data_IF_085159562902
#
_entry.id   IF_085159562902
#
_cell.length_a   1.000
_cell.length_b   1.000
_cell.length_c   1.000
_cell.angle_alpha   90.00
_cell.angle_beta   90.00
_cell.angle_gamma   90.00
#
_symmetry.space_group_name_H-M   'P 1'
#
loop_
_entity.id
_entity.type
_entity.pdbx_description
1 polymer ?
#
# COMPACT_ATOMS: atom_id res chain seq x y z
N UNK A 1 8.17 -4.33 -10.00
CA UNK A 1 7.01 -4.83 -9.62
C UNK A 1 6.30 -5.76 -11.01
N UNK A 2 6.06 -6.77 -11.00
CA UNK A 2 5.37 -7.88 -11.80
C UNK A 2 4.48 -6.90 -11.97
N UNK A 3 4.10 -6.30 -13.45
CA UNK A 3 2.81 -5.52 -13.81
C UNK A 3 1.77 -6.56 -13.42
N UNK A 4 0.58 -6.67 -12.93
CA UNK A 4 -0.76 -7.39 -13.01
C UNK A 4 -1.01 -7.57 -14.85
N UNK A 5 -0.98 -9.11 -15.31
CA UNK A 5 -1.68 -9.07 -16.56
C UNK A 5 -1.51 -8.71 -17.18
N UNK A 6 -0.85 -8.06 -18.48
CA UNK A 6 -1.41 -7.16 -19.12
C UNK A 6 -2.78 -7.25 -20.45
N UNK A 7 -3.20 -8.21 -20.38
CA UNK A 7 -3.98 -8.68 -21.03
C UNK A 7 -5.34 -7.87 -20.86
N UNK A 8 -5.83 -8.08 -19.67
CA UNK A 8 -7.15 -7.16 -19.77
C UNK A 8 -7.05 -5.67 -19.13
N UNK A 9 -5.69 -4.97 -19.24
CA UNK A 9 -5.47 -3.66 -19.40
C UNK A 9 -6.02 -3.10 -20.28
N UNK A 10 -6.69 -1.77 -20.52
CA UNK A 10 -6.92 -0.97 -21.77
C UNK A 10 -5.86 -0.41 -22.21
N UNK A 11 -5.05 -0.38 -23.32
CA UNK A 11 -3.71 0.23 -23.22
C UNK A 11 -4.01 1.89 -23.86
N UNK A 12 -4.67 2.36 -23.00
CA UNK A 12 -5.18 3.91 -22.74
C UNK A 12 -4.60 4.58 -21.59
N UNK A 13 -3.99 5.45 -21.91
CA UNK A 13 -3.51 6.71 -20.44
C UNK A 13 -5.34 7.49 -20.00
N UNK A 14 -5.55 7.30 -19.27
CA UNK A 14 -6.62 7.88 -18.83
C UNK A 14 -6.56 8.77 -17.76
N UNK A 15 -7.41 10.12 -17.38
CA UNK A 15 -7.21 11.14 -16.50
C UNK A 15 -8.36 11.31 -15.50
N UNK A 16 -8.24 12.04 -14.79
CA UNK A 16 -9.30 12.26 -13.56
C UNK A 16 -10.44 12.70 -14.09
N UNK A 17 -10.65 13.27 -15.46
CA UNK A 17 -11.46 13.67 -16.59
C UNK A 17 -12.25 12.56 -17.65
N UNK A 18 -11.87 11.18 -17.51
CA UNK A 18 -12.10 10.43 -17.53
C UNK A 18 -13.11 9.92 -17.12
N UNK A 19 -14.65 9.41 -18.38
CA UNK A 19 -15.82 9.12 -17.72
C UNK A 19 -15.80 7.43 -18.23
N UNK A 20 -16.42 6.82 -17.61
CA UNK A 20 -16.63 5.38 -17.82
C UNK A 20 -18.26 5.22 -17.03
N UNK A 21 -18.77 4.01 -17.29
CA UNK A 21 -19.76 3.40 -16.64
C UNK A 21 -19.70 2.17 -15.76
N UNK A 22 -19.93 2.42 -14.81
CA UNK A 22 -19.58 0.69 -14.07
C UNK A 22 -20.66 1.01 -12.61
N UNK A 23 -20.82 -0.62 -12.15
CA UNK A 23 -21.55 -0.57 -10.49
C UNK A 23 -21.81 -2.08 -10.39
N UNK A 24 -20.88 -2.07 -9.35
CA UNK A 24 -20.86 -3.16 -8.90
C UNK A 24 -21.43 -3.80 -7.68
N UNK A 25 -22.82 -4.48 -7.78
CA UNK A 25 -23.49 -4.79 -6.51
C UNK A 25 -24.14 -6.20 -6.42
N UNK A 26 -24.63 -6.31 -4.98
CA UNK A 26 -25.36 -7.72 -5.34
C UNK A 26 -26.04 -8.78 -6.25
N UNK A 27 -26.67 -7.66 -7.43
CA UNK A 27 -27.69 -8.12 -8.39
C UNK A 27 -26.38 -8.32 -9.61
N UNK A 28 -25.57 -8.09 -9.81
CA UNK A 28 -24.88 -8.01 -11.05
C UNK A 28 -24.73 -9.81 -11.09
N UNK A 29 -24.48 -10.22 -12.11
CA UNK A 29 -24.07 -11.49 -11.94
C UNK A 29 -22.56 -11.92 -11.99
N UNK A 30 -21.80 -10.92 -12.33
CA UNK A 30 -20.55 -10.92 -11.61
C UNK A 30 -20.20 -10.93 -10.64
N UNK A 31 -20.88 -10.77 -9.53
CA UNK A 31 -21.07 -10.30 -8.11
C UNK A 31 -19.81 -11.29 -7.58
N UNK A 32 -18.88 -10.80 -6.69
CA UNK A 32 -17.89 -11.71 -5.80
C UNK A 32 -17.11 -12.63 -6.49
N UNK A 33 -17.38 -12.92 -8.41
CA UNK A 33 -16.24 -13.20 -8.68
C UNK A 33 -14.61 -12.79 -9.14
N UNK A 34 -14.64 -11.70 -8.85
CA UNK A 34 -13.29 -10.88 -9.02
C UNK A 34 -12.22 -10.57 -7.74
N UNK A 35 -13.01 -11.14 -6.75
CA UNK A 35 -12.66 -11.77 -5.64
C UNK A 35 -11.86 -13.05 -5.33
N UNK A 36 -11.33 -13.83 -6.24
CA UNK A 36 -10.58 -14.79 -6.40
C UNK A 36 -9.76 -14.71 -7.45
N UNK A 37 -8.28 -15.69 -7.46
CA UNK A 37 -7.30 -16.00 -8.54
C UNK A 37 -6.59 -14.56 -8.69
N UNK A 38 -6.98 -13.14 -7.63
CA UNK A 38 -6.03 -12.43 -7.59
C UNK A 38 -4.99 -11.75 -6.83
N UNK A 39 -3.72 -10.94 -7.49
CA UNK A 39 -2.85 -10.49 -6.73
C UNK A 39 -2.90 -8.92 -6.27
N UNK A 40 -2.70 -8.92 -4.69
CA UNK A 40 -3.44 -7.95 -4.54
C UNK A 40 -1.70 -7.60 -3.75
N UNK A 41 -1.29 -6.86 -3.78
CA UNK A 41 -0.50 -5.87 -3.32
C UNK A 41 -1.22 -5.18 -1.88
N UNK A 42 -0.80 -5.30 -0.59
CA UNK A 42 -1.25 -4.17 0.35
C UNK A 42 -0.14 -2.83 0.64
N UNK A 43 -0.85 -1.71 0.67
CA UNK A 43 -0.39 -0.56 1.10
C UNK A 43 0.24 -1.02 2.96
N UNK A 44 1.12 -0.14 3.53
CA UNK A 44 1.17 0.07 4.61
C UNK A 44 -0.48 0.71 5.69
N UNK A 45 -0.95 1.15 4.79
CA UNK A 45 -1.90 2.05 5.48
C UNK A 45 -3.43 0.77 5.23
N UNK A 46 -3.23 -0.19 3.65
CA UNK A 46 -4.21 -1.25 4.56
C UNK A 46 -4.06 -2.14 5.37
N UNK A 47 -2.62 -2.19 5.42
CA UNK A 47 -2.56 -3.26 7.06
C UNK A 47 -2.79 -2.73 7.81
N UNK A 48 -2.69 -1.51 8.52
CA UNK A 48 -3.43 -1.00 9.22
C UNK A 48 -4.85 -0.43 9.59
N UNK A 49 -5.98 -0.54 8.74
CA UNK A 49 -7.13 -0.59 8.24
C UNK A 49 -7.90 -1.92 8.80
N UNK A 50 -7.27 -2.38 7.73
CA UNK A 50 -7.38 -4.69 8.09
C UNK A 50 -7.40 -4.81 9.35
N UNK A 51 -6.02 -4.72 10.01
CA UNK A 51 -5.57 -5.37 11.01
C UNK A 51 -6.77 -5.09 12.34
N UNK A 52 -7.20 -3.59 12.37
CA UNK A 52 -7.91 -2.68 13.33
C UNK A 52 -9.30 -3.24 12.90
N UNK A 53 -9.92 -3.67 11.71
CA UNK A 53 -10.96 -4.19 11.63
C UNK A 53 -11.29 -5.19 12.05
N UNK A 54 -10.26 -6.31 11.51
CA UNK A 54 -10.27 -7.99 12.31
C UNK A 54 -10.21 -7.57 13.71
N UNK A 55 -9.69 -6.96 14.58
CA UNK A 55 -9.48 -6.61 16.00
C UNK A 55 -7.81 -7.36 16.08
N UNK A 56 -7.20 -7.59 15.30
CA UNK A 56 -5.42 -8.36 15.74
C UNK A 56 -4.75 -7.81 15.62
N UNK A 57 -3.32 -8.13 15.86
CA UNK A 57 -2.19 -7.37 15.88
C UNK A 57 -1.76 -7.44 14.27
N UNK A 58 -0.71 -6.62 13.94
CA UNK A 58 -0.13 -6.63 12.57
C UNK A 58 0.82 -7.88 12.19
N UNK A 59 1.54 -8.47 13.35
CA UNK A 59 1.73 -9.74 13.44
C UNK A 59 1.15 -10.96 13.21
N UNK A 60 -0.22 -11.16 13.63
CA UNK A 60 -1.25 -11.96 13.46
C UNK A 60 -1.54 -11.63 12.14
N UNK A 61 -1.97 -10.81 11.64
CA UNK A 61 -2.65 -10.18 10.31
C UNK A 61 -1.71 -10.41 9.18
N UNK A 62 -0.29 -10.20 9.00
CA UNK A 62 0.78 -10.55 8.82
C UNK A 62 1.07 -12.03 8.17
N UNK A 63 1.11 -12.70 10.15
CA UNK A 63 0.83 -14.45 9.50
C UNK A 63 0.20 -15.12 8.89
N UNK A 64 -1.22 -14.75 9.15
CA UNK A 64 -2.45 -15.51 8.70
C UNK A 64 -2.84 -15.07 7.27
N UNK A 65 -3.11 -13.61 7.01
CA UNK A 65 -3.32 -13.37 5.61
C UNK A 65 -2.55 -12.88 4.88
N UNK A 66 -1.34 -12.77 4.58
CA UNK A 66 -0.76 -12.01 3.62
C UNK A 66 0.63 -13.27 3.44
N UNK A 67 1.61 -12.69 2.30
CA UNK A 67 2.84 -13.40 1.98
C UNK A 67 3.94 -12.21 1.21
N UNK A 68 5.20 -12.63 1.88
CA UNK A 68 6.01 -11.06 1.58
C UNK A 68 7.17 -11.64 0.31
N UNK A 69 7.15 -10.62 -0.12
CA UNK A 69 8.20 -10.83 -2.03
C UNK A 69 8.91 -9.99 -1.24
N UNK A 70 10.17 -9.92 -2.75
CA UNK A 70 10.87 -9.01 -2.54
C UNK A 70 10.73 -8.23 -3.99
N UNK A 71 10.54 -7.08 -4.43
CA UNK A 71 10.90 -6.33 -5.36
C UNK A 71 12.21 -7.01 -6.55
N UNK A 72 12.03 -7.14 -7.23
CA UNK A 72 13.26 -7.84 -7.98
C UNK A 72 14.10 -6.71 -8.75
N UNK A 73 13.93 -5.15 -8.43
CA UNK A 73 14.77 -4.18 -9.27
C UNK A 73 15.38 -3.25 -7.64
N UNK A 74 14.39 -3.29 -6.34
CA UNK A 74 14.57 -2.44 -5.44
C UNK A 74 15.27 -3.19 -4.36
N UNK A 75 15.07 -4.25 -4.07
CA UNK A 75 14.88 -5.36 -3.20
C UNK A 75 14.08 -4.63 -2.01
N UNK A 76 13.55 -4.29 -2.04
CA UNK A 76 12.35 -3.71 -1.20
C UNK A 76 11.02 -4.87 -0.90
N UNK A 77 11.10 -5.23 0.55
CA UNK A 77 9.81 -5.70 0.92
C UNK A 77 8.43 -5.91 0.52
N UNK A 78 7.57 -6.17 -0.06
CA UNK A 78 6.06 -6.11 -0.70
C UNK A 78 5.43 -7.17 0.05
N UNK A 79 4.00 -6.86 0.31
CA UNK A 79 3.10 -7.45 1.30
C UNK A 79 2.13 -7.80 0.19
N UNK A 80 1.61 -9.14 0.09
CA UNK A 80 0.20 -9.44 -0.77
C UNK A 80 -0.64 -9.92 -0.22
N UNK A 81 -2.06 -9.94 -0.11
CA UNK A 81 -2.69 -10.56 0.37
C UNK A 81 -2.83 -12.11 -0.10
N UNK A 82 -2.72 -13.28 1.07
CA UNK A 82 -2.74 -14.75 0.81
C UNK A 82 -4.18 -14.62 0.72
N UNK A 83 -4.23 -15.59 -0.51
CA UNK A 83 -5.56 -16.21 -1.22
C UNK A 83 -5.66 -17.66 -0.74
N UNK A 84 -6.99 -18.15 -0.60
CA UNK A 84 -7.05 -19.48 -0.01
C UNK A 84 -6.56 -20.25 -0.73
N UNK A 85 -6.16 -21.61 -0.25
CA UNK A 85 -5.67 -22.67 -1.14
C UNK A 85 -6.39 -23.74 -1.15
N UNK A 86 -7.72 -22.66 -1.97
CA UNK A 86 -9.11 -23.42 -2.56
C UNK A 86 -8.82 -23.76 -4.20
N UNK A 87 -9.62 -24.58 -4.94
CA UNK A 87 -9.22 -24.54 -5.66
C UNK A 87 -9.56 -22.97 -7.24
N UNK A 88 -10.29 -22.44 -6.97
CA UNK A 88 -10.60 -21.06 -7.02
C UNK A 88 -9.76 -20.12 -7.03
N UNK A 89 -8.78 -20.10 -5.53
CA UNK A 89 -8.24 -19.37 -4.84
C UNK A 89 -8.61 -17.90 -4.22
N UNK A 90 -9.87 -18.52 -3.82
CA UNK A 90 -10.77 -17.50 -2.86
C UNK A 90 -10.19 -16.37 -2.17
N UNK A 91 -10.52 -14.79 -2.47
CA UNK A 91 -10.16 -14.11 -1.23
C UNK A 91 -10.83 -14.62 0.36
N UNK A 92 -9.74 -14.54 1.37
CA UNK A 92 -10.22 -14.58 3.27
C UNK A 92 -11.58 -14.11 3.26
N UNK A 93 -11.57 -12.95 2.78
CA UNK A 93 -12.84 -11.85 3.28
C UNK A 93 -14.03 -12.15 2.49
N UNK A 94 -13.73 -13.00 1.45
CA UNK A 94 -15.36 -12.78 0.48
C UNK A 94 -15.78 -14.13 0.58
N UNK A 95 -17.25 -13.30 0.93
CA UNK A 95 -18.53 -14.64 1.20
C UNK A 95 -19.99 -14.39 -0.22
N UNK A 96 -20.37 -15.29 -0.38
CA UNK A 96 -21.71 -15.35 -1.07
C UNK A 96 -22.64 -13.96 -1.20
N UNK A 97 -22.15 -13.61 -0.05
CA UNK A 97 -22.92 -11.95 0.34
C UNK A 97 -22.02 -10.71 -0.08
N UNK A 98 -20.87 -11.10 0.00
CA UNK A 98 -20.05 -10.00 -0.43
C UNK A 98 -18.80 -9.80 0.62
N UNK A 99 -17.81 -8.94 0.16
CA UNK A 99 -17.17 -8.79 1.30
C UNK A 99 -16.88 -8.36 2.51
N UNK A 100 -16.44 -9.03 3.67
CA UNK A 100 -16.76 -8.88 4.82
C UNK A 100 -15.95 -7.56 5.26
N UNK A 101 -15.08 -7.29 4.98
CA UNK A 101 -14.32 -5.42 5.45
C UNK A 101 -14.40 -4.66 4.39
N UNK A 102 -15.65 -4.76 3.58
CA UNK A 102 -15.97 -4.08 2.14
C UNK A 102 -15.16 -2.27 2.88
N UNK A 103 -16.11 -2.08 3.83
CA UNK A 103 -15.39 -0.48 3.90
C UNK A 103 -13.94 -0.39 4.39
N UNK A 104 -13.34 -1.18 4.98
CA UNK A 104 -11.71 -1.19 5.08
C UNK A 104 -10.80 -2.21 4.03
N UNK A 105 -11.45 -2.20 2.69
CA UNK A 105 -11.28 -3.36 1.97
C UNK A 105 -10.18 -2.35 1.24
N UNK A 106 -8.64 -2.95 0.68
CA UNK A 106 -7.48 -2.53 0.54
C UNK A 106 -7.95 -1.46 -1.07
N UNK A 107 -6.49 -0.85 -0.75
CA UNK A 107 -6.74 0.65 -1.78
C UNK A 107 -6.65 0.19 -3.42
N UNK A 108 -6.31 -1.49 -3.50
CA UNK A 108 -6.50 -2.28 -5.13
C UNK A 108 -8.09 -2.39 -5.45
N UNK A 109 -8.55 -2.60 -4.23
CA UNK A 109 -9.92 -3.43 -4.36
C UNK A 109 -11.21 -1.84 -4.52
N UNK A 110 -10.51 -1.10 -4.02
CA UNK A 110 -11.48 -0.01 -3.94
C UNK A 110 -11.10 0.55 -5.10
N UNK A 111 -10.02 0.70 -5.95
CA UNK A 111 -9.60 1.21 -7.43
C UNK A 111 -10.52 0.40 -8.57
N UNK A 112 -10.46 -0.74 -8.15
CA UNK A 112 -10.83 -1.83 -9.32
C UNK A 112 -12.34 -0.80 -9.58
N UNK A 113 -12.98 -0.74 -11.09
CA UNK A 113 -11.96 -1.50 -12.07
C UNK A 113 -11.09 -0.13 -12.72
N UNK A 114 -10.71 0.70 -12.09
CA UNK A 114 -9.62 1.32 -12.34
C UNK A 114 -8.57 1.42 -11.70
N UNK A 115 -7.57 0.95 -12.68
CA UNK A 115 -6.24 0.68 -12.27
C UNK A 115 -5.12 2.25 -12.35
N UNK A 116 -4.17 2.81 -10.85
CA UNK A 116 -3.40 3.73 -10.88
C UNK A 116 -1.64 3.02 -10.94
N UNK A 117 -1.34 4.22 -12.03
CA UNK A 117 0.11 3.66 -11.55
C UNK A 117 0.72 5.33 -11.54
N UNK A 118 2.08 4.93 -11.05
CA UNK A 118 3.16 6.00 -11.08
C UNK A 118 4.27 6.21 -11.78
N UNK A 119 4.51 7.04 -12.60
CA UNK A 119 5.94 7.00 -13.71
C UNK A 119 6.57 8.46 -13.64
N UNK A 120 7.55 8.39 -12.60
CA UNK A 120 8.51 9.42 -13.08
C UNK A 120 8.96 9.81 -14.28
N UNK A 121 8.66 11.09 -14.35
CA UNK A 121 8.73 11.77 -15.48
C UNK A 121 9.86 12.79 -14.86
N UNK A 122 10.56 13.63 -16.39
CA UNK A 122 11.31 14.88 -16.08
C UNK A 122 13.12 14.28 -16.20
N UNK A 123 13.96 15.04 -15.81
CA UNK A 123 15.11 15.08 -15.72
C UNK A 123 15.44 13.88 -14.45
N UNK A 124 16.76 13.39 -14.49
CA UNK A 124 17.43 13.36 -13.39
C UNK A 124 17.57 13.75 -11.89
N UNK A 125 17.62 15.44 -12.16
CA UNK A 125 17.78 16.51 -11.65
C UNK A 125 16.09 16.76 -11.02
N UNK A 126 15.73 16.75 -11.98
CA UNK A 126 14.37 16.96 -11.68
C UNK A 126 13.16 16.05 -12.01
N UNK A 127 13.20 14.83 -11.24
CA UNK A 127 12.17 13.88 -10.87
C UNK A 127 10.59 14.48 -10.46
N UNK A 128 9.56 14.59 -11.42
CA UNK A 128 8.03 14.98 -10.74
C UNK A 128 7.49 13.10 -10.85
N UNK A 129 6.93 13.02 -10.06
CA UNK A 129 6.11 11.36 -9.89
C UNK A 129 4.62 12.10 -10.84
N UNK A 130 4.71 11.75 -11.83
CA UNK A 130 2.98 11.67 -12.43
C UNK A 130 2.58 10.49 -12.50
N UNK A 131 1.52 10.70 -11.67
CA UNK A 131 -0.28 9.32 -11.89
C UNK A 131 -0.52 9.17 -13.36
N UNK A 132 -1.00 7.67 -13.35
CA UNK A 132 -1.69 7.92 -14.76
C UNK A 132 -2.82 6.78 -14.47
N UNK A 133 -3.91 6.53 -15.25
CA UNK A 133 -5.09 6.18 -15.05
C UNK A 133 -5.18 4.97 -15.91
N UNK A 134 -5.70 3.60 -16.10
CA UNK A 134 -6.23 3.44 -17.21
C UNK A 134 -7.07 2.20 -16.78
N UNK A 135 -8.43 1.68 -17.33
CA UNK A 135 -9.05 0.71 -17.05
C UNK A 135 -8.80 -1.06 -17.30
N UNK A 136 -8.97 -1.51 -16.07
CA UNK A 136 -9.30 -2.78 -15.96
C UNK A 136 -10.59 -3.59 -16.72
N UNK A 137 -10.76 -4.54 -17.85
CA UNK A 137 -11.86 -4.98 -18.40
C UNK A 137 -11.56 -6.12 -18.58
N UNK A 138 -12.10 -7.17 -17.53
CA UNK A 138 -11.82 -9.14 -17.63
C UNK A 138 -12.87 -9.21 -17.93
N UNK A 139 -13.28 -9.88 -19.16
CA UNK A 139 -14.48 -10.69 -19.90
C UNK A 139 -15.80 -10.80 -18.78
N UNK A 140 -15.16 -11.36 -17.42
CA UNK A 140 -16.28 -11.88 -16.17
C UNK A 140 -17.39 -10.56 -15.56
N UNK A 141 -16.42 -9.36 -15.68
CA UNK A 141 -17.04 -8.39 -15.30
C UNK A 141 -17.80 -7.78 -16.00
N UNK A 142 -18.87 -7.46 -15.79
CA UNK A 142 -20.45 -7.38 -15.81
C UNK A 142 -20.58 -5.89 -15.44
N UNK A 143 -19.93 -5.53 -14.64
CA UNK A 143 -20.28 -4.17 -13.89
C UNK A 143 -20.00 -2.84 -15.13
N UNK A 144 -19.29 -2.87 -16.14
CA UNK A 144 -19.38 -2.03 -17.18
C UNK A 144 -20.85 -2.11 -18.25
N UNK A 145 -21.95 -3.00 -18.28
CA UNK A 145 -22.77 -2.93 -18.40
C UNK A 145 -24.10 -2.61 -17.86
N UNK A 146 -23.46 -1.92 -16.45
CA UNK A 146 -24.65 -0.98 -15.61
C UNK A 146 -24.86 0.13 -16.61
N UNK A 147 -25.63 1.44 -16.10
CA UNK A 147 -25.91 2.62 -16.35
C UNK A 147 -25.33 3.26 -15.09
N UNK A 148 -24.39 3.64 -14.05
CA UNK A 148 -23.98 4.47 -13.86
C UNK A 148 -22.63 4.76 -14.35
N UNK A 149 -23.29 6.41 -14.52
CA UNK A 149 -21.91 7.13 -15.17
C UNK A 149 -20.88 7.34 -13.89
N UNK A 150 -19.68 6.98 -14.45
CA UNK A 150 -18.54 8.28 -12.98
C UNK A 150 -17.72 9.40 -13.95
N UNK A 151 -16.92 9.97 -13.68
CA UNK A 151 -15.77 10.42 -14.00
C UNK A 151 -14.82 9.53 -13.14
N UNK A 152 -13.40 8.87 -13.36
CA UNK A 152 -12.50 8.58 -12.66
C UNK A 152 -12.55 9.14 -10.86
N UNK A 153 -12.27 10.79 -11.08
CA UNK A 153 -12.57 11.55 -9.96
C UNK A 153 -13.68 11.51 -9.26
N UNK A 154 -15.04 11.21 -9.70
CA UNK A 154 -16.10 10.74 -8.46
C UNK A 154 -15.69 9.90 -8.34
N UNK A 155 -15.39 8.20 -8.84
CA UNK A 155 -14.95 7.37 -8.59
C UNK A 155 -14.21 7.22 -7.42
N UNK A 156 -13.21 7.86 -7.47
CA UNK A 156 -12.19 7.89 -5.88
C UNK A 156 -12.80 8.31 -5.02
N UNK A 157 -13.98 9.55 -5.54
CA UNK A 157 -14.31 10.00 -4.50
C UNK A 157 -15.68 9.28 -3.07
N UNK A 158 -16.31 8.55 -4.03
CA UNK A 158 -17.54 7.71 -3.82
C UNK A 158 -16.22 6.17 -2.84
N UNK A 159 -14.99 5.93 -3.74
CA UNK A 159 -14.78 4.53 -2.92
C UNK A 159 -13.93 5.01 -2.16
N UNK A 160 -13.73 6.48 -1.44
CA UNK A 160 -12.83 7.09 -0.78
C UNK A 160 -11.28 6.95 -0.99
N UNK A 161 -10.86 6.41 -2.06
CA UNK A 161 -9.66 6.16 -2.88
C UNK A 161 -8.49 7.23 -1.77
N UNK A 162 -8.90 8.59 -2.27
CA UNK A 162 -8.01 10.07 -2.02
C UNK A 162 -7.61 9.32 -0.98
N UNK A 163 -7.97 9.13 0.05
CA UNK A 163 -7.74 9.32 1.57
C UNK A 163 -6.53 7.88 1.74
N UNK A 164 -6.52 6.86 0.84
CA UNK A 164 -5.43 5.59 1.10
C UNK A 164 -4.30 6.42 -0.09
N UNK A 165 -4.57 7.36 -1.00
CA UNK A 165 -3.76 8.00 -1.64
C UNK A 165 -2.54 8.97 -1.44
N UNK A 166 -3.21 9.37 -0.28
CA UNK A 166 -2.95 10.66 1.05
C UNK A 166 -1.76 10.01 1.74
N UNK A 167 -2.39 8.76 2.38
CA UNK A 167 -1.74 8.13 3.14
C UNK A 167 -0.74 7.12 2.70
N UNK A 168 -0.69 6.68 1.74
CA UNK A 168 0.16 5.86 1.27
C UNK A 168 1.72 6.96 0.53
N UNK A 169 1.18 8.05 0.60
CA UNK A 169 2.24 9.07 -0.82
C UNK A 169 3.53 8.86 -0.43
N UNK A 170 4.22 9.00 1.11
CA UNK A 170 5.35 8.73 1.47
C UNK A 170 6.04 7.58 1.04
N UNK A 171 5.20 6.12 0.95
CA UNK A 171 5.31 5.04 1.15
C UNK A 171 5.47 4.90 -0.61
N UNK A 172 4.79 5.16 -1.52
CA UNK A 172 4.72 5.10 -2.59
C UNK A 172 6.07 5.78 -3.48
N UNK A 173 6.90 7.11 -2.86
CA UNK A 173 7.83 7.62 -3.05
C UNK A 173 8.95 6.91 -2.66
N UNK A 174 8.93 6.16 -1.31
CA UNK A 174 10.45 5.38 -1.45
C UNK A 174 10.35 3.90 -1.94
N UNK A 175 9.27 3.51 -2.40
CA UNK A 175 9.04 2.57 -3.52
C UNK A 175 9.76 2.49 -4.68
N UNK A 176 9.49 4.13 -5.25
CA UNK A 176 9.85 4.92 -6.35
C UNK A 176 12.13 4.79 -6.91
N UNK A 177 12.29 4.08 -5.37
CA UNK A 177 13.62 4.61 -5.16
C UNK A 177 14.44 3.29 -6.38
N UNK A 178 15.13 3.92 -7.18
CA UNK A 178 16.39 3.48 -7.47
C UNK A 178 17.76 3.37 -6.83
N UNK A 179 18.33 2.52 -5.99
CA UNK A 179 19.52 2.63 -6.16
C UNK A 179 20.86 3.42 -7.40
N UNK A 180 20.77 4.32 -7.05
CA UNK A 180 21.83 5.24 -8.41
C UNK A 180 23.11 3.89 -8.49
N UNK A 181 23.43 3.30 -7.41
CA UNK A 181 24.98 2.48 -7.73
C UNK A 181 24.40 0.78 -8.22
N UNK A 182 22.96 0.59 -8.84
CA UNK A 182 22.25 -0.85 -8.36
C UNK A 182 22.90 -1.72 -7.59
N UNK A 183 22.56 -1.03 -5.97
CA UNK A 183 23.14 -2.24 -5.24
C UNK A 183 21.83 -2.74 -4.66
N UNK A 184 21.54 -4.15 -4.47
CA UNK A 184 20.41 -4.70 -3.67
C UNK A 184 20.79 -4.14 -2.30
N UNK A 185 19.23 -4.09 -1.50
CA UNK A 185 19.42 -3.77 -0.03
C UNK A 185 19.85 -5.20 0.55
N UNK A 186 20.67 -5.05 1.60
CA UNK A 186 20.87 -6.23 2.40
C UNK A 186 19.68 -6.33 3.49
N UNK A 187 19.90 -7.72 4.00
CA UNK A 187 18.86 -8.22 4.90
C UNK A 187 18.22 -7.15 6.05
N UNK A 188 19.66 -7.18 6.76
CA UNK A 188 19.13 -6.22 7.68
C UNK A 188 18.28 -4.83 7.09
N UNK A 189 18.33 -4.11 6.63
CA UNK A 189 18.28 -3.04 5.90
C UNK A 189 16.83 -3.56 5.28
N UNK A 190 16.40 -5.03 4.64
CA UNK A 190 15.07 -5.23 4.57
C UNK A 190 14.17 -5.81 5.03
N UNK A 191 14.79 -6.17 6.86
CA UNK A 191 14.07 -6.70 7.41
C UNK A 191 13.14 -5.15 8.67
N UNK A 192 14.67 -4.08 8.35
CA UNK A 192 14.00 -2.63 9.10
C UNK A 192 12.66 -2.61 8.24
N UNK A 193 12.91 -2.05 6.84
CA UNK A 193 11.64 -1.45 5.99
C UNK A 193 10.39 -2.24 6.07
N UNK A 194 10.52 -3.63 5.92
CA UNK A 194 9.14 -4.71 6.27
C UNK A 194 8.28 -4.05 7.90
N UNK A 195 9.51 -3.73 8.89
CA UNK A 195 8.75 -3.85 10.66
C UNK A 195 8.44 -2.06 10.45
N UNK A 196 9.53 -1.45 9.62
CA UNK A 196 8.75 0.26 9.60
C UNK A 196 7.21 0.52 9.11
N UNK A 197 7.10 -0.40 8.09
CA UNK A 197 6.22 0.24 7.04
C UNK A 197 4.72 -1.05 7.21
N UNK A 198 4.89 -2.23 7.39
CA UNK A 198 3.89 -3.41 7.62
C UNK A 198 3.91 -3.77 9.16
N UNK A 199 4.52 -4.00 10.01
CA UNK A 199 4.43 -4.67 11.13
C UNK A 199 4.18 -3.48 12.43
N UNK A 200 3.12 -2.69 12.50
CA UNK A 200 3.13 -1.44 13.62
C UNK A 200 3.03 -2.15 14.97
N UNK A 201 3.02 -3.16 15.28
CA UNK A 201 2.75 -3.93 16.63
C UNK A 201 4.56 -3.83 17.03
N UNK A 202 4.94 -4.61 16.16
CA UNK A 202 6.70 -4.89 16.29
C UNK A 202 7.62 -3.51 16.55
N UNK A 203 7.00 -2.75 15.38
CA UNK A 203 7.54 -1.50 15.23
C UNK A 203 7.16 -0.41 16.49
N UNK A 204 6.43 -0.46 17.03
CA UNK A 204 6.00 -0.17 18.03
C UNK A 204 7.02 -0.61 19.76
N UNK A 205 7.35 -1.38 19.44
CA UNK A 205 8.04 -2.18 20.27
C UNK A 205 9.73 -1.67 20.31
N UNK A 206 10.02 -1.70 18.73
CA UNK A 206 11.21 -1.22 18.85
C UNK A 206 11.58 -0.09 18.58
N UNK A 207 10.28 0.93 18.80
CA UNK A 207 10.51 2.32 18.91
C UNK A 207 10.34 2.68 20.48
N UNK A 208 9.78 1.74 21.33
CA UNK A 208 9.87 1.82 22.61
C UNK A 208 10.75 1.34 23.57
N UNK A 209 10.90 0.19 23.36
CA UNK A 209 11.41 -0.81 24.36
C UNK A 209 13.20 -0.76 23.72
N UNK A 210 13.61 -0.34 22.84
CA UNK A 210 15.42 -0.27 22.09
C UNK A 210 15.46 0.98 22.39
N UNK A 211 16.60 1.24 21.59
CA UNK A 211 17.06 2.42 21.79
C UNK A 211 16.69 3.49 21.01
N UNK A 212 15.89 3.46 19.86
CA UNK A 212 15.15 4.25 19.04
C UNK A 212 15.49 5.91 19.51
N UNK A 213 14.27 5.81 20.35
CA UNK A 213 14.02 7.19 21.33
C UNK A 213 15.03 7.82 22.43
N UNK A 214 16.17 6.99 22.35
CA UNK A 214 17.33 7.10 22.78
C UNK A 214 18.44 7.96 21.66
N UNK A 215 18.54 7.43 20.22
CA UNK A 215 19.03 7.66 19.09
C UNK A 215 18.36 9.10 18.35
N UNK A 216 16.96 8.82 18.34
CA UNK A 216 16.31 10.23 17.29
C UNK A 216 15.51 11.42 18.52
N UNK A 217 15.99 12.58 18.20
CA UNK A 217 14.68 13.69 18.73
C UNK A 217 13.77 13.42 18.16
N UNK A 218 12.88 12.49 18.80
CA UNK A 218 11.23 12.94 18.70
C UNK A 218 10.45 13.95 19.84
N UNK A 219 9.46 14.82 18.91
CA UNK A 219 8.33 15.44 20.15
C UNK A 219 8.22 14.94 21.24
N UNK A 220 7.71 15.57 22.30
CA UNK A 220 6.99 14.52 23.74
C UNK A 220 5.68 14.45 23.06
N UNK A 221 5.04 15.22 22.80
CA UNK A 221 3.43 15.49 22.03
C UNK A 221 3.10 13.92 20.94
N UNK A 222 4.55 13.93 20.00
CA UNK A 222 4.62 12.86 18.91
C UNK A 222 4.67 11.63 19.41
N UNK A 223 5.65 11.23 20.53
CA UNK A 223 5.67 9.97 21.27
C UNK A 223 4.69 10.04 21.81
N UNK A 224 3.99 10.35 22.75
CA UNK A 224 2.34 10.26 23.55
C UNK A 224 1.90 9.45 22.12
N UNK A 225 1.15 10.51 21.39
CA UNK A 225 0.66 10.08 19.85
C UNK A 225 1.03 8.83 19.40
N UNK A 226 2.21 8.51 18.89
CA UNK A 226 2.55 7.47 18.61
C UNK A 226 2.82 6.29 19.52
N UNK A 227 2.21 6.23 20.58
CA UNK A 227 1.82 5.11 21.50
C UNK A 227 0.55 4.45 20.98
N UNK A 228 -0.63 4.92 20.65
CA UNK A 228 -1.80 4.31 20.33
C UNK A 228 -2.12 4.55 19.28
N UNK A 229 -1.72 5.94 18.57
CA UNK A 229 -2.43 5.98 17.27
C UNK A 229 -1.33 4.78 15.88
N UNK A 230 -1.70 4.02 14.97
CA UNK A 230 -1.11 2.73 14.08
C UNK A 230 -0.68 3.68 13.00
N UNK A 231 -1.81 5.12 12.36
CA UNK A 231 -1.32 6.20 11.78
C UNK A 231 -0.12 7.31 11.57
N UNK A 232 -0.39 7.31 13.19
CA UNK A 232 1.10 7.94 13.61
C UNK A 232 2.30 7.37 13.64
N UNK A 233 2.37 6.45 13.81
CA UNK A 233 3.57 5.14 13.92
C UNK A 233 3.79 4.72 12.82
N UNK A 234 3.27 4.70 11.66
CA UNK A 234 2.98 4.26 10.13
C UNK A 234 4.15 5.48 9.82
N UNK A 235 2.97 6.80 9.94
CA UNK A 235 3.99 7.89 9.40
C UNK A 235 5.79 8.19 9.89
N UNK A 236 5.70 8.08 11.31
CA UNK A 236 7.16 7.65 11.76
C UNK A 236 8.34 6.48 11.33
N UNK A 237 7.46 5.56 10.82
CA UNK A 237 8.03 4.27 9.99
C UNK A 237 8.40 4.78 8.92
N UNK A 238 7.84 5.45 8.12
CA UNK A 238 8.10 6.40 6.65
C UNK A 238 9.21 7.09 6.57
N UNK A 239 9.18 8.17 7.64
CA UNK A 239 9.97 9.08 8.22
C UNK A 239 11.67 7.93 8.40
N UNK A 240 11.30 7.31 9.26
CA UNK A 240 12.81 6.34 9.74
C UNK A 240 13.09 5.58 8.36
N UNK A 241 12.44 4.97 7.50
CA UNK A 241 12.56 4.21 6.44
C UNK A 241 13.17 5.12 4.90
N UNK A 242 12.78 6.71 4.96
CA UNK A 242 13.60 7.74 4.46
C UNK A 242 15.21 7.92 4.94
N UNK A 243 14.85 8.15 6.23
CA UNK A 243 16.30 8.14 6.66
C UNK A 243 17.35 6.90 6.83
N UNK A 244 17.05 5.56 6.68
CA UNK A 244 17.80 4.49 7.02
C UNK A 244 18.09 4.26 5.17
N UNK A 245 17.56 4.73 4.47
CA UNK A 245 17.71 4.95 3.25
C UNK A 245 18.38 5.77 2.52
N UNK A 246 18.64 6.96 3.40
CA UNK A 246 19.38 8.53 2.86
C UNK A 246 19.24 9.09 1.85
N UNK A 247 17.44 8.83 2.04
CA UNK A 247 16.97 9.63 1.21
C UNK A 247 16.34 11.35 1.50
N UNK A 248 16.03 11.27 2.50
CA UNK A 248 16.31 12.58 3.38
C UNK A 248 16.20 12.48 4.63
N UNK A 249 16.78 14.00 5.47
CA UNK A 249 17.15 14.11 6.57
C UNK A 249 15.85 13.77 7.72
N UNK A 250 14.96 13.07 7.93
CA UNK A 250 13.58 12.88 8.54
C UNK A 250 13.71 13.30 10.04
N UNK A 251 14.91 12.38 10.47
CA UNK A 251 15.28 11.71 12.10
C UNK A 251 16.28 12.77 11.74
N UNK A 252 16.54 13.29 13.17
CA UNK A 252 17.53 14.20 13.84
C UNK A 252 18.07 13.22 14.69
N UNK A 253 19.30 12.76 14.73
CA UNK A 253 20.15 11.98 15.61
C UNK A 253 20.55 13.04 16.99
N UNK A 254 20.40 12.68 18.36
CA UNK A 254 20.74 13.29 19.09
C UNK A 254 22.61 13.26 19.06
N UNK A 255 22.99 14.00 20.15
CA UNK A 255 24.25 14.59 19.76
C UNK A 255 25.17 14.23 20.44
N UNK A 256 24.63 13.16 21.46
CA UNK A 256 25.30 12.29 22.22
C UNK A 256 25.70 10.68 21.22
N UNK A 257 25.27 10.74 20.55
CA UNK A 257 24.80 9.54 19.26
C UNK A 257 25.44 9.89 17.81
N UNK A 258 26.00 11.16 17.58
CA UNK A 258 27.17 11.54 16.52
C UNK A 258 28.36 10.93 17.07
N UNK A 259 28.82 10.00 16.32
CA UNK A 259 30.03 9.29 15.90
C UNK A 259 31.12 11.18 15.73
N UNK A 260 32.10 11.49 16.37
CA UNK A 260 33.30 12.56 16.12
C UNK A 260 33.81 11.92 14.80
N UNK A 261 33.57 12.96 14.02
CA UNK A 261 34.21 12.35 12.67
C UNK A 261 35.19 12.63 12.16
#
# INVERSE_FOLDING_TARGET
MSLPSMKDVEPRQLTLESEFKFRCHKGVKCFTKCCSSISILLTPYDIVRMKTRLGISSEEFLDKYTYMEFDEKSSHPLVRLKMLDDNEKKCPFVTDEGCTIYTDRPANCRYYPVGQGIMRKGTNEEPVNAEFYFFIKEPHCLGYQEDTDWTIKSWKDDQEVSLYDDMNREWKEIQLRRDPFGKNLDSNKQAQIYTASFDMDRFRRFVFERKFLDIFEIDKEEIEIIKTDDVALMKLGFRYVKYLLMLEETLKVKEKYLKEK
#
